data_IF_920340738634
#
_entry.id   IF_920340738634
#
_cell.length_a   1.000
_cell.length_b   1.000
_cell.length_c   1.000
_cell.angle_alpha   90.00
_cell.angle_beta   90.00
_cell.angle_gamma   90.00
#
_symmetry.space_group_name_H-M   'P 1'
#
loop_
_entity.id
_entity.type
_entity.pdbx_description
1 polymer ?
#
# COMPACT_ATOMS: atom_id res chain seq x y z
N UNK A 1 -22.05 -5.67 1.79
CA UNK A 1 -21.01 -4.89 0.91
C UNK A 1 -19.79 -5.88 0.23
N UNK A 2 -20.07 -6.13 -0.39
CA UNK A 2 -18.79 -6.91 -1.34
C UNK A 2 -17.43 -6.43 -1.18
N UNK A 3 -16.96 -6.79 -0.09
CA UNK A 3 -15.71 -6.64 0.29
C UNK A 3 -15.04 -8.10 0.15
N UNK A 4 -14.83 -8.61 -1.58
CA UNK A 4 -14.14 -9.51 -1.88
C UNK A 4 -12.26 -9.48 -1.90
N UNK A 5 -12.39 -10.35 -1.61
CA UNK A 5 -10.44 -10.21 -2.07
C UNK A 5 -9.71 -9.70 -3.24
N UNK A 6 -10.83 -9.86 -4.10
CA UNK A 6 -10.15 -9.70 -5.36
C UNK A 6 -10.82 -8.23 -5.83
N UNK A 7 -11.40 -7.69 -5.04
CA UNK A 7 -12.27 -6.49 -5.38
C UNK A 7 -11.14 -4.83 -5.06
N UNK A 8 -10.82 -4.49 -6.03
CA UNK A 8 -10.16 -3.08 -6.76
C UNK A 8 -10.41 -2.04 -5.99
N UNK A 9 -10.84 -1.50 -5.27
CA UNK A 9 -11.53 -0.15 -4.79
C UNK A 9 -10.97 1.04 -5.30
N UNK A 10 -10.16 1.19 -6.25
CA UNK A 10 -9.78 2.29 -7.25
C UNK A 10 -11.27 2.27 -8.46
N UNK A 11 -11.80 0.82 -8.30
CA UNK A 11 -13.01 0.89 -9.13
C UNK A 11 -14.22 2.48 -8.55
N UNK A 12 -13.89 2.52 -7.32
CA UNK A 12 -14.65 3.29 -6.54
C UNK A 12 -14.43 4.95 -6.98
N UNK A 13 -13.16 5.38 -7.27
CA UNK A 13 -12.67 6.23 -7.67
C UNK A 13 -13.36 6.52 -9.42
N UNK A 14 -13.31 5.29 -10.22
CA UNK A 14 -13.55 5.19 -11.36
C UNK A 14 -15.12 6.19 -11.61
N UNK A 15 -16.28 5.49 -10.80
CA UNK A 15 -17.49 5.76 -10.68
C UNK A 15 -17.29 6.86 -9.88
N UNK A 16 -16.99 7.84 -9.11
CA UNK A 16 -17.20 8.77 -8.88
C UNK A 16 -16.00 9.76 -9.88
N UNK A 17 -15.43 9.59 -10.47
CA UNK A 17 -15.01 10.52 -11.83
C UNK A 17 -16.28 10.15 -12.40
N UNK A 18 -16.80 9.61 -13.07
CA UNK A 18 -17.91 9.19 -14.00
C UNK A 18 -19.08 10.15 -13.56
N UNK A 19 -19.77 9.57 -12.06
CA UNK A 19 -20.69 10.22 -11.89
C UNK A 19 -20.55 12.22 -11.41
N UNK A 20 -19.49 12.37 -11.31
CA UNK A 20 -19.68 13.79 -11.27
C UNK A 20 -19.09 14.80 -12.59
N UNK A 21 -18.24 13.99 -13.09
CA UNK A 21 -17.76 14.77 -14.94
C UNK A 21 -17.17 15.62 -14.49
N UNK A 22 -16.68 15.94 -13.32
CA UNK A 22 -15.62 17.47 -13.41
C UNK A 22 -14.56 17.38 -13.54
N UNK A 23 -13.41 18.11 -14.73
CA UNK A 23 -12.45 17.70 -14.89
C UNK A 23 -11.04 18.29 -14.92
N UNK A 24 -11.70 19.54 -14.35
CA UNK A 24 -10.98 21.33 -13.95
C UNK A 24 -9.68 20.41 -13.06
N UNK A 25 -8.42 21.14 -13.60
CA UNK A 25 -7.27 20.94 -13.82
C UNK A 25 -6.22 19.74 -14.59
N UNK A 26 -7.28 18.93 -14.87
CA UNK A 26 -7.03 17.71 -15.92
C UNK A 26 -8.06 17.41 -16.63
N UNK A 27 -7.66 18.11 -18.34
CA UNK A 27 -9.23 18.18 -19.21
C UNK A 27 -8.97 17.22 -19.42
N UNK A 28 -7.91 16.34 -20.28
CA UNK A 28 -7.24 15.21 -20.74
C UNK A 28 -7.73 13.83 -19.94
N UNK A 29 -8.29 13.54 -18.60
CA UNK A 29 -8.76 12.75 -18.11
C UNK A 29 -10.45 11.67 -18.89
N UNK A 30 -11.36 12.57 -19.24
CA UNK A 30 -12.42 12.18 -20.03
C UNK A 30 -11.88 11.28 -21.21
N UNK A 31 -11.19 11.81 -21.94
CA UNK A 31 -10.19 10.80 -22.82
C UNK A 31 -9.58 9.35 -22.50
N UNK A 32 -8.66 9.77 -21.20
CA UNK A 32 -7.89 8.25 -20.67
C UNK A 32 -9.04 7.74 -20.20
N UNK A 33 -10.33 7.78 -19.50
CA UNK A 33 -11.42 7.17 -18.92
C UNK A 33 -12.15 6.49 -20.30
N UNK A 34 -12.01 7.11 -21.76
CA UNK A 34 -12.75 6.78 -22.29
C UNK A 34 -12.04 5.65 -22.98
N UNK A 35 -10.51 5.41 -23.14
CA UNK A 35 -9.27 4.44 -23.75
C UNK A 35 -9.65 3.72 -22.43
N UNK A 36 -9.94 3.71 -21.18
CA UNK A 36 -9.85 2.56 -19.95
C UNK A 36 -10.74 1.49 -20.40
N UNK A 37 -12.69 2.46 -20.48
CA UNK A 37 -13.25 1.82 -21.06
C UNK A 37 -12.91 0.59 -22.41
N UNK A 38 -12.48 0.95 -23.10
CA UNK A 38 -12.35 0.22 -24.08
C UNK A 38 -10.97 -0.78 -24.31
N UNK A 39 -10.86 -0.54 -23.34
CA UNK A 39 -8.89 -1.49 -23.23
C UNK A 39 -9.50 -2.82 -22.61
N UNK A 40 -9.10 -4.03 -23.62
CA UNK A 40 -9.57 -5.63 -23.82
C UNK A 40 -8.72 -6.02 -22.63
N UNK A 41 -7.26 -5.77 -22.88
CA UNK A 41 -6.20 -6.24 -22.52
C UNK A 41 -5.98 -5.75 -21.08
N UNK A 42 -6.46 -6.93 -20.06
CA UNK A 42 -6.65 -6.66 -18.90
C UNK A 42 -5.47 -6.10 -18.26
N UNK A 43 -4.30 -6.85 -18.22
CA UNK A 43 -3.13 -6.15 -17.96
C UNK A 43 -2.79 -4.31 -17.80
N UNK A 44 -3.24 -3.77 -19.39
CA UNK A 44 -3.43 -2.31 -19.89
C UNK A 44 -4.25 -1.59 -19.08
N UNK A 45 -5.18 -2.64 -19.04
CA UNK A 45 -6.68 -1.67 -18.40
C UNK A 45 -6.38 -1.28 -16.99
N UNK A 46 -5.26 -2.67 -16.26
CA UNK A 46 -5.26 -2.14 -14.93
C UNK A 46 -3.99 -1.45 -15.00
N UNK A 47 -3.38 -1.56 -15.90
CA UNK A 47 -2.27 -0.40 -15.55
C UNK A 47 -3.19 1.53 -15.87
N UNK A 48 -3.82 1.50 -17.02
CA UNK A 48 -4.54 3.09 -17.42
C UNK A 48 -5.43 3.20 -15.86
N UNK A 49 -6.14 1.61 -15.41
CA UNK A 49 -6.94 2.53 -13.93
C UNK A 49 -6.04 3.30 -12.86
N UNK A 50 -4.75 2.70 -12.35
CA UNK A 50 -4.04 3.17 -11.96
C UNK A 50 -3.46 3.99 -11.89
N UNK A 51 -2.91 4.35 -13.23
CA UNK A 51 -2.32 5.89 -13.95
C UNK A 51 -3.50 6.85 -13.39
N UNK A 52 -5.38 6.65 -13.73
CA UNK A 52 -6.44 7.92 -13.87
C UNK A 52 -6.36 7.52 -12.44
N UNK A 53 -5.90 6.83 -11.41
CA UNK A 53 -6.44 7.07 -10.02
C UNK A 53 -5.32 8.21 -9.62
N UNK A 54 -3.81 7.92 -10.19
CA UNK A 54 -2.69 8.87 -9.76
C UNK A 54 -3.02 10.08 -10.36
N UNK A 55 -3.69 10.24 -11.36
CA UNK A 55 -4.03 11.76 -12.29
C UNK A 55 -5.01 12.56 -11.41
N UNK A 56 -5.86 11.71 -11.13
CA UNK A 56 -6.53 12.19 -10.12
C UNK A 56 -6.80 13.20 -8.72
N UNK A 57 -5.05 13.44 -8.42
CA UNK A 57 -4.74 13.84 -7.34
C UNK A 57 -4.37 15.43 -8.24
N UNK A 58 -4.53 15.83 -9.54
CA UNK A 58 -4.16 16.77 -10.16
C UNK A 58 -5.74 17.65 -10.88
N UNK A 59 -6.88 17.24 -9.95
CA UNK A 59 -7.99 17.77 -10.12
C UNK A 59 -8.16 18.84 -8.92
N UNK A 60 -9.13 19.77 -9.40
CA UNK A 60 -9.42 20.63 -8.92
C UNK A 60 -10.44 20.46 -7.31
N UNK A 61 -11.27 19.05 -8.07
CA UNK A 61 -12.32 18.76 -7.22
C UNK A 61 -11.61 17.83 -5.92
N UNK A 62 -11.62 18.76 -5.16
CA UNK A 62 -11.12 18.27 -3.41
C UNK A 62 -11.41 16.50 -3.22
N UNK A 63 -13.49 16.70 -3.77
CA UNK A 63 -13.79 15.15 -2.93
C UNK A 63 -13.54 13.70 -3.91
N UNK A 64 -12.46 14.40 -5.19
CA UNK A 64 -11.93 13.06 -5.92
C UNK A 64 -10.18 13.43 -5.78
N UNK A 65 -9.45 14.67 -5.49
CA UNK A 65 -8.00 14.59 -5.43
C UNK A 65 -7.44 13.98 -4.42
N UNK A 66 -8.89 14.23 -3.08
CA UNK A 66 -8.00 13.57 -1.66
C UNK A 66 -8.59 11.96 -1.92
N UNK A 67 -9.12 11.84 -2.64
CA UNK A 67 -9.51 10.21 -2.79
C UNK A 67 -8.25 9.23 -2.58
N UNK A 68 -8.40 8.24 -1.84
CA UNK A 68 -6.96 7.74 -1.34
C UNK A 68 -7.43 6.52 -0.65
N UNK A 69 -7.30 5.19 -1.41
CA UNK A 69 -7.57 3.85 -1.52
C UNK A 69 -7.62 3.41 0.20
N UNK A 70 -6.95 3.55 0.78
CA UNK A 70 -6.57 2.87 2.39
C UNK A 70 -7.13 3.45 3.40
N UNK A 71 -8.09 4.84 3.31
CA UNK A 71 -8.42 5.79 4.04
C UNK A 71 -9.66 6.19 3.82
N UNK A 72 -10.44 5.65 2.61
CA UNK A 72 -11.88 5.82 2.41
C UNK A 72 -12.57 5.49 3.16
N UNK A 73 -13.64 5.87 3.22
CA UNK A 73 -14.87 5.42 4.40
C UNK A 73 -15.00 3.69 4.70
N UNK A 74 -15.29 3.13 3.24
CA UNK A 74 -15.58 1.53 3.05
C UNK A 74 -14.09 1.34 3.29
N UNK A 75 -13.35 1.07 3.26
CA UNK A 75 -11.98 0.60 3.42
C UNK A 75 -11.46 1.27 4.90
N UNK A 76 -11.74 1.83 5.38
CA UNK A 76 -11.46 2.48 7.34
C UNK A 76 -12.54 1.52 7.64
N UNK A 77 -14.09 1.53 7.64
CA UNK A 77 -15.16 0.42 7.90
C UNK A 77 -14.58 -1.01 8.24
N UNK A 78 -13.89 -1.15 6.96
CA UNK A 78 -13.50 -2.90 7.09
C UNK A 78 -12.60 -3.51 7.96
N UNK A 79 -11.89 -2.45 8.34
CA UNK A 79 -11.14 -2.53 9.66
C UNK A 79 -11.72 -2.94 10.53
N UNK A 80 -12.74 -2.27 11.22
CA UNK A 80 -13.44 -2.55 12.44
C UNK A 80 -13.97 -3.97 12.48
N UNK A 81 -14.57 -4.80 11.13
CA UNK A 81 -14.78 -5.84 10.70
C UNK A 81 -13.86 -6.92 10.76
N UNK A 82 -12.77 -6.74 10.20
CA UNK A 82 -11.33 -7.73 10.19
C UNK A 82 -11.10 -8.02 11.14
N UNK A 83 -10.79 -6.91 11.67
CA UNK A 83 -9.75 -6.79 13.39
C UNK A 83 -9.75 -6.55 14.22
N UNK A 84 -10.06 -7.58 15.14
CA UNK A 84 -10.80 -7.82 16.69
C UNK A 84 -10.16 -6.99 17.38
N UNK A 85 -8.56 -7.08 17.36
CA UNK A 85 -8.16 -5.90 18.05
C UNK A 85 -7.88 -4.13 18.16
N UNK A 86 -9.27 -4.05 17.32
CA UNK A 86 -9.77 -2.74 17.00
C UNK A 86 -11.33 -2.40 18.21
N UNK A 87 -11.88 -3.60 18.68
CA UNK A 87 -12.72 -3.63 19.73
C UNK A 87 -12.79 -2.34 19.87
N UNK A 88 -13.91 -1.33 20.19
CA UNK A 88 -13.79 -0.23 20.83
C UNK A 88 -13.55 0.77 20.25
N UNK A 89 -13.55 0.64 18.84
CA UNK A 89 -12.53 1.96 18.15
C UNK A 89 -13.77 2.42 17.23
N UNK A 90 -14.11 3.49 16.48
CA UNK A 90 -14.82 4.13 15.42
C UNK A 90 -14.27 4.50 14.46
N UNK A 91 -15.12 4.24 13.43
CA UNK A 91 -14.64 5.01 12.21
C UNK A 91 -14.78 6.63 11.97
N UNK A 92 -14.06 7.53 12.11
CA UNK A 92 -14.07 8.85 11.57
C UNK A 92 -13.51 9.75 10.64
N UNK A 93 -14.46 11.13 10.22
CA UNK A 93 -13.54 11.43 9.18
C UNK A 93 -12.44 11.87 9.54
N UNK A 94 -11.36 12.29 8.31
CA UNK A 94 -10.13 13.09 8.88
C UNK A 94 -10.52 14.43 9.09
N UNK A 95 -9.98 15.37 9.97
CA UNK A 95 -9.91 16.86 10.08
C UNK A 95 -9.16 17.32 8.88
N UNK A 96 -10.26 18.09 8.78
CA UNK A 96 -9.31 19.07 7.06
C UNK A 96 -9.87 18.63 5.92
N UNK A 97 -10.48 17.45 6.27
CA UNK A 97 -10.37 16.45 4.55
C UNK A 97 -11.89 16.00 4.28
N UNK A 98 -12.27 15.81 2.65
CA UNK A 98 -13.65 15.84 2.95
C UNK A 98 -14.23 14.14 2.72
N UNK A 99 -12.82 13.62 2.33
CA UNK A 99 -13.30 11.92 2.14
C UNK A 99 -12.25 10.80 2.52
N UNK A 100 -10.78 11.41 3.44
CA UNK A 100 -10.24 10.65 4.53
C UNK A 100 -10.90 10.18 5.91
N UNK A 101 -10.74 9.37 6.27
CA UNK A 101 -10.92 8.30 7.40
C UNK A 101 -10.07 7.78 8.03
N UNK A 102 -10.05 7.61 9.51
CA UNK A 102 -9.51 7.13 10.51
C UNK A 102 -10.25 6.35 11.66
N UNK A 103 -9.17 5.61 12.46
CA UNK A 103 -10.24 4.57 13.37
C UNK A 103 -9.89 5.59 14.89
N UNK A 104 -10.36 5.57 15.96
CA UNK A 104 -10.22 6.53 16.81
C UNK A 104 -10.90 5.77 18.32
N UNK A 105 -10.34 5.30 19.18
CA UNK A 105 -11.17 5.36 20.16
C UNK A 105 -10.48 5.67 21.76
N UNK A 106 -10.43 7.56 21.01
CA UNK A 106 -10.11 8.47 22.51
C UNK A 106 -8.99 8.52 22.77
N UNK A 107 -7.79 7.31 22.83
CA UNK A 107 -6.41 7.25 23.17
C UNK A 107 -5.47 7.50 21.77
N UNK A 108 -5.94 6.26 20.76
CA UNK A 108 -5.05 5.68 19.79
C UNK A 108 -5.83 6.17 18.78
N UNK A 109 -5.17 6.71 17.58
CA UNK A 109 -5.47 7.44 16.45
C UNK A 109 -4.82 5.92 15.19
N UNK A 110 -5.53 5.09 14.75
CA UNK A 110 -5.08 4.00 13.46
C UNK A 110 -5.44 4.97 12.32
N UNK A 111 -4.60 4.67 10.72
CA UNK A 111 -5.03 5.11 9.64
C UNK A 111 -4.69 3.95 9.08
N UNK A 112 -5.78 3.70 7.91
CA UNK A 112 -5.25 2.74 6.90
C UNK A 112 -3.95 3.25 6.33
N UNK A 113 -3.14 1.73 5.95
CA UNK A 113 -1.88 2.11 5.10
C UNK A 113 -1.63 0.49 3.63
N UNK A 114 -1.11 1.05 2.78
CA UNK A 114 -1.50 0.26 1.68
C UNK A 114 0.29 -0.50 1.87
N UNK A 115 0.27 -1.76 2.41
CA UNK A 115 1.43 -2.63 2.50
C UNK A 115 2.50 -2.13 1.92
N UNK A 116 2.22 -2.57 0.40
CA UNK A 116 3.35 -2.62 -0.32
C UNK A 116 2.56 -1.63 -1.94
N UNK A 117 3.01 -0.68 -1.73
CA UNK A 117 2.86 0.65 -3.21
C UNK A 117 3.61 0.24 -4.25
N UNK A 118 2.68 0.34 -5.48
CA UNK A 118 2.89 -0.10 -6.77
C UNK A 118 3.47 1.06 -7.76
N UNK A 119 3.33 2.79 -7.12
CA UNK A 119 4.49 3.40 -8.00
C UNK A 119 5.76 3.14 -8.49
N UNK A 120 6.36 3.12 -6.96
CA UNK A 120 7.81 2.93 -7.35
C UNK A 120 8.12 1.93 -8.28
N UNK A 121 8.07 0.72 -7.58
CA UNK A 121 7.87 -0.50 -8.71
C UNK A 121 7.65 -0.43 -9.62
N UNK A 122 6.27 -0.30 -10.65
CA UNK A 122 5.91 -0.14 -11.67
C UNK A 122 6.44 1.02 -12.65
N UNK A 123 6.71 2.25 -11.94
CA UNK A 123 7.43 2.81 -12.88
C UNK A 123 8.94 2.95 -13.25
N UNK A 124 9.52 2.36 -12.40
CA UNK A 124 10.81 1.58 -12.64
C UNK A 124 11.43 0.63 -13.48
N UNK A 125 10.07 -0.44 -12.78
CA UNK A 125 9.93 -1.61 -14.32
C UNK A 125 9.42 -0.85 -15.97
N UNK A 126 8.86 -0.31 -15.63
CA UNK A 126 8.43 0.24 -17.23
C UNK A 126 9.32 0.85 -17.44
N UNK A 127 10.00 1.83 -16.85
CA UNK A 127 11.71 2.45 -17.59
C UNK A 127 12.36 1.98 -18.01
N UNK A 128 12.51 0.95 -17.14
CA UNK A 128 13.43 -0.22 -17.65
C UNK A 128 13.40 -0.76 -18.75
N UNK A 129 11.93 -1.67 -19.19
CA UNK A 129 11.32 -2.17 -20.19
C UNK A 129 11.56 -1.33 -21.52
N UNK A 130 11.01 0.28 -21.53
CA UNK A 130 11.21 0.77 -22.60
C UNK A 130 12.70 1.74 -22.79
N UNK A 131 13.60 1.56 -22.29
CA UNK A 131 14.74 1.95 -22.10
C UNK A 131 14.95 3.66 -21.74
N UNK A 132 14.13 3.95 -21.03
CA UNK A 132 14.24 5.69 -20.65
C UNK A 132 14.15 5.95 -19.14
N UNK A 133 15.45 6.42 -19.29
CA UNK A 133 16.33 6.77 -18.22
C UNK A 133 15.58 8.39 -17.42
N UNK A 134 15.33 9.20 -18.05
CA UNK A 134 14.87 10.61 -17.55
C UNK A 134 13.64 10.79 -18.64
N UNK A 135 12.53 11.64 -17.93
CA UNK A 135 11.20 11.90 -18.45
C UNK A 135 11.36 12.75 -19.61
N UNK A 136 10.78 12.48 -20.77
CA UNK A 136 10.99 12.91 -22.09
C UNK A 136 9.95 14.59 -21.77
N UNK A 137 10.49 15.61 -22.19
CA UNK A 137 9.99 16.74 -21.78
C UNK A 137 8.70 17.00 -20.97
N UNK A 138 8.97 18.05 -19.96
CA UNK A 138 7.99 18.39 -19.01
C UNK A 138 6.97 18.01 -18.57
N UNK A 139 6.70 16.75 -18.65
CA UNK A 139 5.39 15.59 -18.11
C UNK A 139 5.68 15.23 -16.90
N UNK A 140 4.29 14.70 -16.01
CA UNK A 140 4.59 13.53 -15.01
C UNK A 140 4.30 12.25 -15.86
N UNK A 141 5.30 11.49 -15.29
CA UNK A 141 5.63 10.48 -15.63
C UNK A 141 4.24 9.40 -15.66
N UNK A 142 3.19 9.58 -15.18
CA UNK A 142 1.40 9.43 -15.10
C UNK A 142 0.85 9.92 -16.34
N UNK A 143 1.37 10.96 -17.14
CA UNK A 143 0.62 11.46 -18.43
C UNK A 143 1.75 10.60 -18.96
N UNK A 144 3.17 10.40 -19.37
CA UNK A 144 3.90 10.02 -20.43
C UNK A 144 3.65 8.51 -20.51
N UNK A 145 3.19 7.70 -19.53
CA UNK A 145 2.57 6.46 -19.73
C UNK A 145 1.20 6.26 -19.92
N UNK A 146 0.78 6.67 -19.70
CA UNK A 146 -0.86 6.95 -20.99
C UNK A 146 -1.22 7.41 -21.89
N UNK A 147 0.10 8.56 -22.31
CA UNK A 147 0.54 8.88 -23.68
C UNK A 147 0.95 7.66 -24.64
N UNK A 148 1.51 7.09 -23.89
CA UNK A 148 2.48 5.97 -24.69
C UNK A 148 2.10 4.68 -24.31
N UNK A 149 0.34 4.62 -23.69
CA UNK A 149 0.25 3.09 -23.14
C UNK A 149 0.50 1.79 -24.27
N UNK A 150 0.11 2.55 -25.61
CA UNK A 150 0.15 0.88 -26.60
C UNK A 150 1.56 0.98 -26.47
N UNK A 151 3.06 1.36 -26.26
CA UNK A 151 4.17 0.42 -26.24
C UNK A 151 4.54 0.12 -24.74
N UNK A 152 3.71 0.11 -24.15
CA UNK A 152 3.86 -0.43 -22.62
C UNK A 152 3.40 -1.86 -22.46
N UNK A 153 4.60 -2.79 -22.65
CA UNK A 153 4.30 -4.38 -22.68
C UNK A 153 4.34 -4.76 -20.82
N UNK A 154 3.29 -4.56 -19.95
CA UNK A 154 3.65 -5.67 -18.93
C UNK A 154 3.63 -6.78 -18.78
N UNK A 155 3.93 -7.81 -17.98
CA UNK A 155 4.26 -8.75 -17.64
C UNK A 155 2.74 -9.51 -16.87
N UNK A 156 2.39 -10.55 -16.58
CA UNK A 156 1.07 -10.97 -16.40
C UNK A 156 1.48 -10.92 -14.73
N UNK A 157 2.54 -11.07 -14.19
CA UNK A 157 3.06 -10.24 -12.75
C UNK A 157 2.87 -8.75 -12.24
N UNK A 158 3.31 -8.07 -13.23
CA UNK A 158 3.36 -6.56 -13.12
C UNK A 158 1.89 -6.01 -13.39
N UNK A 159 1.38 -7.02 -14.25
CA UNK A 159 -0.39 -6.41 -13.88
C UNK A 159 -1.60 -6.92 -12.83
N UNK A 160 -0.85 -8.26 -12.56
CA UNK A 160 -1.76 -8.94 -11.37
C UNK A 160 -1.49 -8.04 -10.41
N UNK A 161 -0.07 -6.97 -10.16
CA UNK A 161 0.19 -6.89 -8.73
C UNK A 161 -0.45 -5.06 -8.96
N UNK A 162 -0.91 -4.96 -9.94
CA UNK A 162 -1.60 -3.19 -10.12
C UNK A 162 -3.29 -3.51 -9.65
N UNK A 163 -3.66 -4.95 -10.17
CA UNK A 163 -5.15 -5.26 -9.77
C UNK A 163 -4.98 -5.35 -8.36
N UNK A 164 -4.06 -5.91 -7.38
CA UNK A 164 -4.10 -6.18 -5.95
C UNK A 164 -3.39 -5.12 -5.36
N UNK A 165 -2.97 -4.19 -5.80
CA UNK A 165 -2.33 -3.26 -5.17
C UNK A 165 -3.50 -2.22 -3.59
N UNK A 166 -4.37 -2.35 -4.69
CA UNK A 166 -5.33 -1.66 -3.79
C UNK A 166 -7.06 -2.55 -3.23
N UNK A 167 -6.55 -3.66 -2.93
CA UNK A 167 -7.45 -4.63 -2.47
C UNK A 167 -7.16 -4.78 -0.84
N UNK A 168 -8.37 -5.37 -0.13
CA UNK A 168 -8.04 -5.74 1.02
C UNK A 168 -6.96 -6.36 2.08
N UNK A 169 -6.35 -7.66 0.96
CA UNK A 169 -5.21 -8.30 1.21
C UNK A 169 -3.82 -7.67 1.74
N UNK A 170 -4.02 -6.11 0.70
CA UNK A 170 -2.44 -5.02 0.99
C UNK A 170 -2.95 -3.93 1.81
N UNK A 171 -4.28 -4.09 2.60
CA UNK A 171 -4.38 -3.15 3.30
C UNK A 171 -4.01 -3.40 4.51
N UNK A 172 -3.45 -2.44 5.46
CA UNK A 172 -3.81 -2.41 6.95
C UNK A 172 -3.69 -1.62 8.22
N UNK A 173 -3.94 -1.54 8.84
CA UNK A 173 -4.70 0.20 10.02
C UNK A 173 -3.17 -0.14 10.59
N UNK A 174 -2.26 0.99 10.54
CA UNK A 174 -1.15 1.43 10.96
C UNK A 174 -1.12 2.57 12.29
N UNK A 175 -0.37 2.93 13.04
CA UNK A 175 -0.38 3.99 13.87
C UNK A 175 -0.02 5.31 13.24
N UNK A 176 -0.25 6.38 13.69
CA UNK A 176 -0.08 7.61 12.91
C UNK A 176 1.39 8.05 12.63
N UNK A 177 1.48 8.53 11.34
CA UNK A 177 2.99 8.61 11.20
C UNK A 177 4.02 7.61 10.55
N UNK A 178 3.62 6.26 10.88
CA UNK A 178 4.03 5.13 10.41
C UNK A 178 4.36 4.72 8.68
N UNK A 179 3.62 5.23 8.11
CA UNK A 179 3.88 5.35 6.13
C UNK A 179 4.68 6.01 5.92
N UNK A 180 4.80 7.83 6.17
CA UNK A 180 5.83 8.47 5.90
C UNK A 180 7.29 8.30 6.63
N UNK A 181 7.13 6.93 7.79
CA UNK A 181 8.64 6.48 8.22
C UNK A 181 8.86 5.51 7.23
N UNK A 182 7.83 4.11 7.05
CA UNK A 182 8.51 3.40 6.53
C UNK A 182 8.96 3.45 5.12
N UNK A 183 7.93 3.83 4.04
CA UNK A 183 8.13 5.15 3.09
C UNK A 183 10.00 5.02 2.48
N UNK A 184 10.80 5.56 3.44
CA UNK A 184 12.09 5.79 3.46
C UNK A 184 11.89 7.19 1.94
N UNK A 185 13.03 7.66 1.50
CA UNK A 185 13.04 8.33 0.49
C UNK A 185 12.42 8.39 -0.84
N UNK A 186 11.56 8.87 -0.66
CA UNK A 186 10.76 9.27 -2.33
C UNK A 186 10.05 7.68 -2.47
N UNK A 187 9.98 6.82 -1.21
CA UNK A 187 8.86 5.26 -1.64
C UNK A 187 9.76 4.80 -2.35
N UNK A 188 11.13 4.31 -1.47
CA UNK A 188 12.31 3.49 -1.92
C UNK A 188 12.00 2.66 -1.20
N UNK A 189 11.27 2.47 0.01
CA UNK A 189 11.78 1.52 0.45
C UNK A 189 9.87 0.97 1.38
N UNK A 190 9.14 1.60 0.48
CA UNK A 190 7.35 0.69 0.72
C UNK A 190 7.22 -0.49 0.20
N UNK A 191 7.65 -0.90 0.62
CA UNK A 191 7.19 -2.33 0.65
C UNK A 191 7.13 -3.55 1.94
N UNK A 192 6.17 -4.31 2.14
CA UNK A 192 5.96 -4.70 3.46
C UNK A 192 7.15 -6.19 3.86
N UNK A 193 7.92 -6.62 3.46
CA UNK A 193 9.08 -7.20 3.66
C UNK A 193 9.70 -6.62 4.28
N UNK A 194 10.02 -5.33 3.65
CA UNK A 194 11.41 -4.65 4.34
C UNK A 194 10.67 -4.23 5.82
N UNK A 195 9.18 -3.73 5.93
CA UNK A 195 8.83 -3.55 7.47
C UNK A 195 8.87 -4.38 7.76
N UNK A 196 8.22 -5.96 7.68
CA UNK A 196 8.11 -6.76 8.56
C UNK A 196 9.34 -7.32 8.58
N UNK A 197 10.86 -7.75 8.27
CA UNK A 197 12.12 -7.41 8.66
C UNK A 197 11.82 -6.74 9.67
N UNK A 198 12.38 -5.22 9.84
CA UNK A 198 12.22 -4.75 11.27
C UNK A 198 11.07 -4.94 12.41
N UNK A 199 9.92 -5.26 11.84
CA UNK A 199 9.19 -5.21 13.00
C UNK A 199 9.81 -6.88 13.43
N UNK A 200 10.01 -8.07 13.11
CA UNK A 200 10.67 -9.06 13.69
C UNK A 200 11.69 -9.13 13.99
N UNK A 201 12.87 -8.02 14.14
CA UNK A 201 14.11 -7.76 14.37
C UNK A 201 13.79 -6.85 16.20
N UNK A 202 12.73 -6.05 15.79
CA UNK A 202 12.53 -5.68 17.31
C UNK A 202 11.54 -6.73 18.25
N UNK A 203 10.87 -7.13 17.35
CA UNK A 203 10.18 -8.60 18.47
C UNK A 203 11.43 -9.76 18.87
N UNK A 204 12.67 -10.10 18.27
CA UNK A 204 13.58 -10.38 18.34
C UNK A 204 14.21 -10.63 19.65
N UNK A 205 15.28 -8.70 19.28
CA UNK A 205 15.86 -8.02 20.30
C UNK A 205 14.97 -8.07 21.51
N UNK A 206 13.62 -8.13 22.12
CA UNK A 206 12.80 -7.53 22.74
C UNK A 206 11.93 -8.37 23.42
N UNK A 207 12.41 -9.63 23.19
CA UNK A 207 11.84 -10.84 24.15
C UNK A 207 11.67 -11.29 25.73
N UNK A 208 12.21 -10.30 26.41
CA UNK A 208 12.76 -10.25 27.40
C UNK A 208 11.89 -8.75 28.03
N UNK A 209 10.65 -9.09 28.39
CA UNK A 209 9.68 -8.18 28.84
C UNK A 209 10.06 -7.27 30.59
N UNK A 210 11.56 -7.27 31.28
CA UNK A 210 11.89 -6.47 32.08
C UNK A 210 12.88 -5.88 31.48
N UNK A 211 13.39 -5.73 30.47
CA UNK A 211 14.04 -4.50 29.90
C UNK A 211 13.33 -3.36 29.39
N UNK A 212 14.19 -2.50 29.34
CA UNK A 212 14.11 -1.51 28.03
C UNK A 212 14.08 -1.74 27.16
N UNK A 213 13.17 -1.49 25.99
CA UNK A 213 13.17 -1.73 24.54
C UNK A 213 13.98 -1.43 24.22
N UNK A 214 14.71 -1.97 23.01
CA UNK A 214 15.68 -1.68 21.77
C UNK A 214 14.74 -1.57 21.05
N UNK A 215 15.04 -0.07 20.40
CA UNK A 215 13.83 0.78 19.45
C UNK A 215 15.23 0.77 18.15
N UNK A 216 16.15 0.03 18.47
CA UNK A 216 17.41 0.22 17.02
C UNK A 216 16.77 0.11 15.66
N UNK A 217 16.30 -1.29 15.57
CA UNK A 217 15.14 -2.16 14.29
C UNK A 217 14.51 -0.88 14.06
N UNK A 218 13.09 -0.19 14.75
CA UNK A 218 12.83 1.09 14.22
C UNK A 218 13.49 1.86 13.59
N UNK A 219 14.35 2.64 14.63
CA UNK A 219 14.60 3.83 14.36
C UNK A 219 15.36 3.80 12.75
N UNK A 220 15.89 2.13 12.55
CA UNK A 220 16.58 2.05 11.12
C UNK A 220 15.10 2.46 10.05
N UNK A 221 14.14 2.03 10.20
CA UNK A 221 12.76 1.55 9.63
C UNK A 221 12.22 3.22 9.11
N UNK A 222 12.35 3.86 10.16
CA UNK A 222 11.95 5.40 10.28
C UNK A 222 12.99 6.27 9.92
N UNK A 223 14.27 5.84 9.29
CA UNK A 223 15.32 6.54 9.48
C UNK A 223 15.17 8.12 8.86
N UNK A 224 14.52 7.99 7.95
CA UNK A 224 13.83 9.33 6.97
C UNK A 224 12.68 9.88 7.23
N UNK A 225 12.21 9.31 8.26
CA UNK A 225 11.09 9.98 9.12
C UNK A 225 12.08 11.40 9.53
N UNK A 226 11.09 12.64 10.23
CA UNK A 226 11.69 14.13 9.94
C UNK A 226 12.23 14.16 11.25
N UNK A 227 13.38 13.95 11.82
CA UNK A 227 13.81 14.41 13.26
C UNK A 227 12.72 14.00 14.24
N UNK A 228 12.19 15.02 14.25
CA UNK A 228 11.62 15.34 15.58
C UNK A 228 10.28 14.70 15.00
N UNK A 229 10.00 14.17 13.93
CA UNK A 229 8.94 12.91 13.84
C UNK A 229 9.32 11.96 14.26
N UNK A 230 10.37 11.21 14.33
CA UNK A 230 10.90 10.00 14.27
C UNK A 230 10.29 9.06 15.36
N UNK A 231 11.27 9.72 16.80
CA UNK A 231 10.96 10.02 17.85
C UNK A 231 9.50 8.97 18.66
N UNK A 232 8.38 10.22 17.92
CA UNK A 232 7.30 10.15 18.20
C UNK A 232 6.69 8.60 16.91
N UNK A 233 7.14 8.30 15.85
CA UNK A 233 6.46 7.49 14.89
C UNK A 233 7.00 6.28 15.37
N UNK A 234 8.23 5.91 16.17
CA UNK A 234 9.33 4.92 16.90
C UNK A 234 8.35 5.03 18.05
N UNK A 235 7.98 5.76 18.73
CA UNK A 235 7.01 5.71 20.39
C UNK A 235 5.43 5.04 19.86
N UNK A 236 4.92 5.18 18.95
CA UNK A 236 3.36 4.93 18.64
C UNK A 236 3.48 3.25 17.80
N UNK A 237 4.66 3.53 17.38
CA UNK A 237 5.02 1.77 16.33
C UNK A 237 5.00 0.81 17.79
N UNK A 238 6.10 1.13 18.99
CA UNK A 238 6.16 0.28 19.84
C UNK A 238 5.11 -0.23 20.94
N UNK A 239 4.30 0.94 21.02
CA UNK A 239 2.79 0.85 21.68
C UNK A 239 2.25 0.16 21.01
N UNK A 240 2.10 -0.18 19.85
CA UNK A 240 1.46 -1.01 18.83
C UNK A 240 2.17 -2.17 18.94
N UNK A 241 2.91 -2.27 18.62
CA UNK A 241 3.64 -3.83 18.47
C UNK A 241 3.40 -4.73 19.96
N UNK A 242 3.78 -3.57 21.11
CA UNK A 242 3.48 -4.26 22.29
C UNK A 242 2.31 -4.89 22.61
N UNK A 243 0.97 -4.11 22.15
CA UNK A 243 -0.24 -4.29 22.20
C UNK A 243 -0.45 -5.95 21.72
N UNK A 244 0.50 -6.30 20.92
CA UNK A 244 0.08 -7.95 20.50
C UNK A 244 1.02 -9.05 21.51
N UNK A 245 1.89 -8.04 22.11
CA UNK A 245 2.64 -9.24 22.82
C UNK A 245 3.67 -9.96 22.35
N UNK A 246 3.62 -10.84 21.44
CA UNK A 246 4.84 -11.55 20.77
C UNK A 246 4.69 -11.30 18.97
N UNK A 247 5.47 -11.93 18.69
CA UNK A 247 5.59 -11.83 17.23
C UNK A 247 4.57 -13.01 16.82
N UNK A 248 4.42 -13.95 16.60
CA UNK A 248 3.62 -14.96 16.37
C UNK A 248 2.06 -14.22 16.49
N UNK A 249 1.49 -13.70 17.58
CA UNK A 249 0.41 -12.41 18.06
C UNK A 249 0.07 -11.61 16.93
N UNK A 250 1.26 -10.84 17.08
CA UNK A 250 0.92 -9.53 16.06
C UNK A 250 0.53 -10.34 14.15
N UNK A 251 1.37 -11.53 13.97
CA UNK A 251 1.13 -12.04 12.63
C UNK A 251 -0.04 -12.54 12.05
N UNK A 252 -0.59 -13.37 13.56
CA UNK A 252 -2.17 -13.71 12.92
C UNK A 252 -3.13 -13.02 13.62
N UNK A 253 -2.61 -11.75 14.63
CA UNK A 253 -3.82 -11.06 14.37
C UNK A 253 -3.86 -10.04 13.57
N UNK A 254 -2.98 -10.11 12.75
CA UNK A 254 -3.02 -9.12 11.47
C UNK A 254 -3.02 -10.06 9.84
N UNK A 255 -3.29 -10.87 9.94
CA UNK A 255 -3.33 -11.97 8.61
C UNK A 255 -2.14 -12.40 8.07
N UNK A 256 -1.10 -12.03 8.63
CA UNK A 256 0.37 -11.85 8.10
C UNK A 256 1.31 -12.99 7.67
N UNK A 257 0.40 -14.39 7.91
CA UNK A 257 0.92 -15.79 7.91
C UNK A 257 1.45 -15.91 6.32
N UNK A 258 1.13 -15.41 4.88
CA UNK A 258 1.21 -15.60 3.78
C UNK A 258 2.67 -14.80 3.68
N UNK A 259 2.70 -13.84 4.50
CA UNK A 259 4.50 -12.66 4.37
C UNK A 259 5.22 -13.41 5.23
N UNK A 260 5.15 -14.50 5.75
CA UNK A 260 6.21 -15.56 6.77
C UNK A 260 6.31 -16.68 5.92
N UNK A 261 7.89 -17.00 6.57
CA UNK A 261 7.79 -18.44 6.42
C UNK A 261 7.80 -19.61 7.07
N UNK A 262 7.62 -20.60 7.20
CA UNK A 262 7.19 -22.10 7.67
C UNK A 262 8.05 -21.90 9.18
N UNK A 263 9.70 -21.08 9.38
CA UNK A 263 9.85 -20.55 10.59
C UNK A 263 10.00 -19.16 11.20
N UNK A 264 8.43 -18.63 10.46
CA UNK A 264 7.92 -17.85 10.92
C UNK A 264 8.68 -16.15 10.53
N UNK A 265 9.87 -16.29 9.86
CA UNK A 265 10.48 -15.35 9.52
C UNK A 265 9.89 -14.48 8.06
N UNK A 266 10.10 -13.87 8.26
CA UNK A 266 9.91 -12.45 6.85
C UNK A 266 10.22 -12.81 5.76
N UNK A 267 9.29 -13.49 4.92
CA UNK A 267 9.82 -13.57 3.06
C UNK A 267 9.97 -12.37 2.94
N UNK A 268 11.35 -12.51 2.03
CA UNK A 268 11.81 -11.39 0.63
C UNK A 268 10.73 -11.42 -0.43
N UNK A 269 10.59 -10.22 -1.05
CA UNK A 269 9.92 -10.38 -1.72
C UNK A 269 11.23 -10.56 -3.35
N UNK A 270 11.92 -10.42 -2.87
CA UNK A 270 13.57 -11.43 -3.82
C UNK A 270 14.39 -11.43 -2.94
N UNK A 271 15.28 -12.02 -3.54
CA UNK A 271 16.64 -12.55 -2.30
C UNK A 271 17.14 -11.83 -1.15
N UNK A 272 18.19 -10.87 -2.59
CA UNK A 272 18.23 -9.65 -2.32
C UNK A 272 17.95 -8.15 -1.90
N UNK A 273 16.63 -8.16 -1.47
CA UNK A 273 15.83 -6.69 -1.04
C UNK A 273 16.03 -6.73 0.03
N UNK A 274 16.85 -5.41 0.26
CA UNK A 274 16.44 -4.86 1.59
C UNK A 274 17.11 -3.59 1.27
N UNK A 275 16.83 -2.71 2.22
CA UNK A 275 16.83 -1.27 3.05
C UNK A 275 17.54 -0.32 1.62
N UNK A 276 19.00 -1.49 1.57
CA UNK A 276 20.13 -0.48 1.16
C UNK A 276 20.28 -1.20 -0.38
N UNK A 277 19.57 -1.95 -0.89
CA UNK A 277 19.33 -2.69 -2.12
C UNK A 277 17.63 -2.68 -2.35
N UNK A 278 17.32 -1.63 -2.29
CA UNK A 278 15.36 -1.69 -2.39
C UNK A 278 15.62 -1.67 -4.03
N UNK A 279 13.90 -2.26 -4.06
CA UNK A 279 13.15 -2.40 -5.63
C UNK A 279 13.55 -0.93 -6.43
N UNK A 280 13.22 -0.42 -5.95
CA UNK A 280 13.61 0.89 -6.20
C UNK A 280 14.79 1.20 -7.15
N UNK A 281 16.05 0.83 -6.37
CA UNK A 281 17.33 1.10 -7.02
C UNK A 281 17.43 -0.38 -7.90
N UNK A 282 16.74 -1.51 -8.29
CA UNK A 282 16.89 -2.38 -9.15
C UNK A 282 16.84 -1.86 -10.16
N UNK A 283 17.96 -2.81 -11.62
CA UNK A 283 18.53 -2.86 -13.03
C UNK A 283 17.99 -3.56 -13.55
N UNK A 284 17.40 -4.79 -12.82
CA UNK A 284 17.04 -6.37 -13.36
C UNK A 284 15.85 -6.59 -13.49
N UNK A 285 15.14 -7.44 -14.67
CA UNK A 285 14.07 -7.54 -14.85
C UNK A 285 13.52 -8.19 -13.82
N UNK A 286 14.20 -9.30 -13.55
CA UNK A 286 13.93 -10.70 -13.24
C UNK A 286 14.11 -9.87 -11.44
N UNK A 287 14.08 -9.82 -10.95
CA UNK A 287 14.07 -8.65 -9.50
C UNK A 287 12.58 -8.28 -8.92
N UNK A 288 12.28 -7.14 -10.27
CA UNK A 288 10.84 -6.90 -10.28
C UNK A 288 10.05 -8.23 -11.06
N UNK A 289 10.30 -8.79 -11.59
CA UNK A 289 9.38 -10.16 -11.69
C UNK A 289 9.12 -10.95 -10.41
N UNK A 290 10.30 -11.14 -9.64
CA UNK A 290 10.20 -11.81 -8.38
C UNK A 290 9.98 -11.10 -7.58
N UNK A 291 9.74 -9.90 -7.32
CA UNK A 291 9.17 -9.01 -6.63
C UNK A 291 7.46 -8.89 -6.23
N UNK A 292 7.11 -8.43 -8.12
CA UNK A 292 5.84 -8.78 -8.31
C UNK A 292 5.18 -9.81 -7.69
N UNK A 293 5.48 -11.03 -8.40
CA UNK A 293 5.26 -12.75 -8.06
C UNK A 293 4.90 -12.63 -6.37
N UNK A 294 5.88 -12.61 -5.65
CA UNK A 294 5.94 -13.15 -4.26
C UNK A 294 5.04 -11.94 -3.65
N UNK A 295 5.03 -10.36 -3.93
CA UNK A 295 3.88 -9.97 -3.57
C UNK A 295 2.54 -9.82 -3.94
N UNK A 296 2.30 -10.67 -4.94
CA UNK A 296 0.96 -11.14 -5.58
C UNK A 296 0.49 -12.06 -4.45
N UNK A 297 1.26 -13.52 -4.44
CA UNK A 297 1.27 -14.25 -3.82
C UNK A 297 0.57 -13.99 -2.17
N UNK A 298 1.38 -13.24 -1.56
CA UNK A 298 1.03 -12.82 -0.35
C UNK A 298 -0.27 -11.62 -0.19
N UNK A 299 0.10 -11.02 -1.10
CA UNK A 299 -1.74 -10.36 -0.67
C UNK A 299 -2.95 -10.92 -1.20
N UNK A 300 -2.80 -11.79 -2.23
CA UNK A 300 -4.04 -12.69 -2.34
C UNK A 300 -4.38 -13.62 -1.59
N UNK A 301 -3.14 -14.58 -0.41
CA UNK A 301 -3.56 -15.35 0.33
C UNK A 301 -4.05 -14.52 1.34
N UNK A 302 -3.50 -13.57 2.05
CA UNK A 302 -3.91 -12.45 3.25
C UNK A 302 -5.30 -12.45 2.73
N UNK A 303 -5.88 -11.62 1.67
CA UNK A 303 -6.47 -11.39 0.89
C UNK A 303 -8.25 -12.35 1.11
N UNK A 304 -8.18 -13.68 0.81
CA UNK A 304 -8.56 -15.02 0.96
C UNK A 304 -8.81 -14.86 2.62
N UNK A 305 -7.85 -15.25 3.16
CA UNK A 305 -7.78 -15.20 4.98
C UNK A 305 -9.36 -14.55 5.34
N UNK A 306 -8.73 -13.00 5.43
CA UNK A 306 -9.42 -11.94 5.46
C UNK A 306 -11.15 -12.13 5.27
N UNK A 307 -11.61 -12.34 4.21
CA UNK A 307 -12.54 -12.37 3.40
C UNK A 307 -13.38 -14.21 3.98
N UNK A 308 -12.83 -14.81 4.33
CA UNK A 308 -13.29 -15.98 4.67
C UNK A 308 -13.48 -16.01 6.22
N UNK A 309 -12.76 -15.44 7.12
CA UNK A 309 -12.62 -15.41 8.34
C UNK A 309 -13.95 -14.39 8.29
N UNK A 310 -13.78 -13.04 7.77
CA UNK A 310 -15.32 -11.86 7.81
C UNK A 310 -16.77 -12.65 7.75
N UNK A 311 -16.68 -13.63 6.89
CA UNK A 311 -18.03 -14.32 6.01
C UNK A 311 -18.33 -15.74 7.39
N UNK A 312 -17.42 -16.20 7.92
CA UNK A 312 -17.79 -17.05 9.08
C UNK A 312 -17.76 -16.48 10.59
N UNK A 313 -17.82 -15.25 10.95
CA UNK A 313 -18.29 -14.47 11.54
C UNK A 313 -19.83 -14.05 11.88
N UNK A 314 -20.62 -14.50 10.65
CA UNK A 314 -22.20 -14.66 10.69
C UNK A 314 -22.61 -15.69 10.83
#
# INVERSE_FOLDING_TARGET
>A
MNNQYDYDVKNDLIGLLEARKDYSGMPEMSFYLERYHQESNIDKQSLQRFLIYRLASDLEDRGIREFDCDVCKKVTDSYLRTYTWLDGYSCKKQDGTEIKYELKNGITTYRGDTMTSAWVPIKNYIKLKLGVNSNPKGDSWKLYFLRNIGEIELSEEAGRFLRLTHSIGNFIPVPMGFNVGRSGYYGNWDSWDLTLTHIFNWYADNTDSVKLHDNSALRRLFEYAQENYMDFTVRKCEVWLESFGTWESFVKKNYLDAFVDEQGVPRKFYSAHSLDRPIAKSKNIEEFEMFFKTCNECIEQRGKQITEDNNNQW
#
